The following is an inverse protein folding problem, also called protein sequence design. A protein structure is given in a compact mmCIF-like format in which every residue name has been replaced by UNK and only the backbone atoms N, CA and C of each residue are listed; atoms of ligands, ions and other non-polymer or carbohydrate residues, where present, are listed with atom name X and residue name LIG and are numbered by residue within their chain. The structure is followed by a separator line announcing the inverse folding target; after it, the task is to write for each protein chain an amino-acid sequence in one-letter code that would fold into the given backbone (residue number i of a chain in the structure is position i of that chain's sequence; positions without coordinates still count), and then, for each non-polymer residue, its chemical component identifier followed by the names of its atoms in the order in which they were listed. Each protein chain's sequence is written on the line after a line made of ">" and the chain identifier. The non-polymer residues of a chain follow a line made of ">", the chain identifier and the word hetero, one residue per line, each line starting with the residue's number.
data_IF_948706887358
#
_entry.id   IF_948706887358
#
_cell.length_a   1.000
_cell.length_b   1.000
_cell.length_c   1.000
_cell.angle_alpha   90.00
_cell.angle_beta   90.00
_cell.angle_gamma   90.00
#
_symmetry.space_group_name_H-M   'P 1'
#
loop_
_entity.id
_entity.type
_entity.pdbx_description
1 polymer ?
#
# COMPACT_ATOMS: atom_id res chain seq x y z
N UNK A 1 -0.27 21.78 2.12
CA UNK A 1 0.31 20.24 1.69
C UNK A 1 1.34 20.68 0.65
N UNK A 2 2.49 21.13 0.84
CA UNK A 2 3.51 21.16 -0.33
C UNK A 2 3.36 20.02 -1.30
N UNK A 3 3.46 20.03 -2.68
CA UNK A 3 3.05 19.00 -3.45
C UNK A 3 4.87 18.41 -3.03
N UNK A 4 5.20 17.12 -3.05
CA UNK A 4 6.18 16.37 -3.52
C UNK A 4 7.20 16.87 -2.21
N UNK A 5 6.18 16.48 -0.99
CA UNK A 5 6.34 16.24 0.48
C UNK A 5 7.42 15.40 0.91
N UNK A 6 9.18 15.25 0.95
CA UNK A 6 9.61 14.46 0.64
C UNK A 6 9.78 13.13 2.49
N UNK A 7 8.77 13.69 3.48
CA UNK A 7 8.84 13.01 4.36
C UNK A 7 7.34 12.19 4.57
N UNK A 8 6.35 12.57 3.77
CA UNK A 8 4.78 12.13 4.22
C UNK A 8 4.24 11.91 2.66
N UNK A 9 5.54 11.39 1.88
CA UNK A 9 5.24 11.48 0.10
C UNK A 9 4.21 11.70 -0.06
N UNK A 10 3.49 12.68 -0.17
CA UNK A 10 2.34 13.68 -0.39
C UNK A 10 0.91 12.95 0.25
N UNK A 11 1.18 11.77 1.50
CA UNK A 11 -0.18 11.32 2.04
C UNK A 11 -0.81 12.40 2.97
N UNK A 12 0.32 13.07 3.29
CA UNK A 12 0.14 14.33 4.69
C UNK A 12 -0.16 13.59 6.07
N UNK A 13 0.09 12.31 6.12
CA UNK A 13 0.48 11.55 7.42
C UNK A 13 1.87 10.57 7.38
N UNK A 14 2.35 10.80 8.85
CA UNK A 14 3.90 10.32 9.25
C UNK A 14 3.82 8.77 9.86
N UNK A 15 3.67 7.85 9.50
CA UNK A 15 3.02 6.67 10.16
C UNK A 15 4.99 6.56 11.49
N UNK A 16 5.15 6.37 12.37
CA UNK A 16 5.95 5.98 13.03
C UNK A 16 5.88 4.94 13.88
N UNK A 17 6.86 4.09 13.57
CA UNK A 17 7.27 2.99 14.90
C UNK A 17 6.65 1.90 14.40
N UNK A 18 7.38 1.05 12.74
CA UNK A 18 6.87 0.05 11.77
C UNK A 18 7.13 -1.12 12.75
N UNK A 19 6.48 -2.26 13.31
CA UNK A 19 6.73 -3.25 14.04
C UNK A 19 6.25 -4.41 12.97
N UNK A 20 6.70 -5.82 12.82
CA UNK A 20 6.00 -6.49 12.27
C UNK A 20 5.41 -7.63 12.69
N UNK A 21 3.97 -7.97 12.47
CA UNK A 21 2.98 -8.92 13.12
C UNK A 21 2.49 -9.86 12.62
N UNK A 22 1.85 -10.86 12.87
CA UNK A 22 1.25 -12.12 12.65
C UNK A 22 -0.61 -11.80 12.51
N UNK A 23 -1.16 -11.58 11.72
CA UNK A 23 -2.20 -11.05 11.31
C UNK A 23 -3.28 -11.96 10.62
N UNK A 24 -4.16 -12.23 10.89
CA UNK A 24 -5.77 -13.24 10.03
C UNK A 24 -6.53 -12.56 9.14
N UNK A 25 -6.39 -12.19 7.79
CA UNK A 25 -7.70 -11.72 6.82
C UNK A 25 -8.43 -12.61 7.12
N UNK A 26 -9.50 -12.14 7.51
CA UNK A 26 -11.13 -12.94 7.55
C UNK A 26 -12.32 -12.35 6.63
N UNK A 27 -12.17 -12.57 5.35
CA UNK A 27 -12.93 -11.80 4.48
C UNK A 27 -13.89 -12.24 4.30
N UNK A 28 -14.55 -13.76 4.76
CA UNK A 28 -16.20 -14.13 3.93
C UNK A 28 -17.42 -13.85 4.76
N UNK A 29 -17.12 -14.05 5.85
CA UNK A 29 -18.68 -13.88 6.97
C UNK A 29 -19.16 -12.16 6.65
N UNK A 30 -18.51 -11.62 6.81
CA UNK A 30 -19.06 -9.79 6.81
C UNK A 30 -19.37 -9.35 5.75
N UNK A 31 -18.90 -10.16 3.98
CA UNK A 31 -19.25 -9.96 2.83
C UNK A 31 -20.95 -9.88 2.87
N UNK A 32 -21.25 -10.84 3.24
CA UNK A 32 -22.79 -11.45 3.20
C UNK A 32 -23.60 -10.49 3.83
N UNK A 33 -23.09 -10.23 5.32
CA UNK A 33 -23.75 -9.38 5.86
C UNK A 33 -24.06 -7.71 5.35
N UNK A 34 -22.76 -7.17 4.96
CA UNK A 34 -22.64 -5.86 4.27
C UNK A 34 -23.61 -5.89 2.54
N UNK A 35 -23.31 -7.27 2.09
CA UNK A 35 -23.83 -6.99 0.78
C UNK A 35 -25.28 -7.04 0.38
N UNK A 36 -25.96 -7.51 1.95
CA UNK A 36 -27.98 -7.42 3.02
C UNK A 36 -28.27 -6.38 2.69
N UNK A 37 -27.15 -5.22 3.00
CA UNK A 37 -27.05 -3.49 3.74
C UNK A 37 -27.09 -2.76 2.57
N UNK A 38 -26.34 -3.18 0.47
CA UNK A 38 -26.11 -2.68 0.18
C UNK A 38 -25.02 -1.65 0.21
N UNK A 39 -24.03 -2.07 1.57
CA UNK A 39 -22.82 -1.32 1.77
C UNK A 39 -21.38 -2.36 1.25
N UNK A 40 -21.53 -2.84 0.34
CA UNK A 40 -20.17 -3.26 -0.35
C UNK A 40 -19.24 -2.07 -1.05
N UNK A 41 -18.03 -1.87 -0.10
CA UNK A 41 -16.68 -0.60 -0.53
C UNK A 41 -15.44 -2.06 -0.78
N UNK A 42 -15.59 -2.28 -2.57
CA UNK A 42 -13.94 -3.06 -2.38
C UNK A 42 -13.39 -2.76 -2.11
N UNK A 43 -12.24 -3.73 -1.84
CA UNK A 43 -10.76 -3.30 -0.75
C UNK A 43 -11.24 -3.30 0.53
N UNK A 44 -12.20 -3.22 1.12
CA UNK A 44 -12.59 -3.90 2.76
C UNK A 44 -12.39 -5.24 2.94
N UNK A 45 -11.80 -5.04 4.05
CA UNK A 45 -11.14 -6.35 4.60
C UNK A 45 -11.27 -6.38 5.99
N UNK A 46 -11.80 -7.69 6.50
CA UNK A 46 -10.92 -7.79 8.19
C UNK A 46 -10.77 -8.43 8.76
N UNK A 47 -9.53 -7.55 9.92
CA UNK A 47 -8.43 -8.41 10.12
C UNK A 47 -8.13 -8.69 11.40
N UNK A 48 -7.93 -9.85 12.04
CA UNK A 48 -7.77 -10.77 13.09
C UNK A 48 -6.49 -10.10 13.68
N UNK A 49 -6.03 -9.62 14.37
CA UNK A 49 -4.70 -9.22 15.15
C UNK A 49 -4.37 -9.32 16.14
N UNK A 50 -3.11 -9.82 16.76
CA UNK A 50 -2.65 -10.40 18.11
C UNK A 50 -2.81 -9.33 19.22
N UNK A 51 -2.39 -9.50 20.22
CA UNK A 51 -2.52 -8.68 21.13
C UNK A 51 -1.53 -8.04 21.33
N UNK A 52 -0.36 -8.97 21.16
CA UNK A 52 0.89 -8.31 21.29
C UNK A 52 1.71 -8.68 20.19
N UNK A 53 2.92 -8.16 19.75
CA UNK A 53 3.86 -7.37 19.11
C UNK A 53 5.22 -9.09 19.57
N UNK A 54 5.79 -9.99 18.29
CA UNK A 54 6.59 -10.79 18.84
C UNK A 54 8.14 -10.32 19.98
N UNK A 55 7.93 -8.98 20.30
CA UNK A 55 8.64 -8.51 21.38
C UNK A 55 7.89 -8.78 22.38
N UNK A 56 6.83 -8.89 22.95
CA UNK A 56 6.23 -9.19 24.43
C UNK A 56 5.54 -7.60 24.42
N UNK A 57 5.36 -6.49 23.29
CA UNK A 57 4.84 -5.48 23.99
C UNK A 57 3.47 -5.60 23.69
N UNK A 58 2.36 -4.86 24.20
CA UNK A 58 1.30 -4.81 23.92
C UNK A 58 1.13 -4.24 22.79
N UNK A 59 -0.08 -4.65 21.53
CA UNK A 59 -0.07 -4.21 20.11
C UNK A 59 -1.82 -3.82 20.43
N UNK A 60 -1.94 -1.94 19.99
CA UNK A 60 -3.02 -1.76 20.02
C UNK A 60 -3.59 -0.77 18.81
N UNK A 61 -4.43 -1.18 17.72
CA UNK A 61 -4.35 -0.73 16.49
C UNK A 61 -5.88 0.05 16.76
N UNK A 62 -5.27 1.29 15.85
CA UNK A 62 -6.33 2.37 16.01
C UNK A 62 -6.82 3.30 14.39
N UNK A 63 -8.01 3.27 14.58
CA UNK A 63 -8.15 3.93 13.29
C UNK A 63 -7.01 4.91 12.70
N UNK A 64 -6.77 4.94 11.47
CA UNK A 64 -5.74 5.64 10.78
C UNK A 64 -4.27 4.85 11.04
N UNK A 65 -4.04 4.07 11.55
CA UNK A 65 -3.04 2.58 11.39
C UNK A 65 -2.85 2.41 10.35
N UNK A 66 -1.74 2.09 9.81
CA UNK A 66 -1.47 0.98 8.46
C UNK A 66 -0.83 0.16 8.20
N UNK A 67 -1.43 -0.78 7.77
CA UNK A 67 -1.04 -2.53 7.47
C UNK A 67 -0.44 -2.70 6.51
N UNK A 68 0.89 -2.83 6.05
CA UNK A 68 1.20 -3.47 4.88
C UNK A 68 1.59 -5.04 5.14
N UNK A 69 0.76 -5.66 3.91
CA UNK A 69 0.86 -7.35 3.50
C UNK A 69 1.81 -7.82 3.65
N UNK A 70 3.27 -8.10 3.80
CA UNK A 70 4.31 -8.24 3.33
C UNK A 70 4.24 -9.90 2.28
N UNK A 71 3.16 -10.34 2.83
CA UNK A 71 3.40 -11.94 2.15
C UNK A 71 2.73 -11.94 0.52
N UNK A 72 2.38 -10.81 0.10
CA UNK A 72 1.68 -11.03 -0.67
C UNK A 72 1.74 -9.55 -1.57
N UNK A 73 2.04 -9.69 -2.98
CA UNK A 73 1.91 -8.54 -3.81
C UNK A 73 1.07 -8.73 -4.61
N UNK A 74 0.70 -7.77 -5.56
CA UNK A 74 -0.05 -7.29 -6.01
C UNK A 74 0.31 -6.06 -7.45
N UNK A 75 -0.46 -6.27 -8.43
CA UNK A 75 0.11 -5.70 -9.68
C UNK A 75 -1.01 -4.26 -9.43
N UNK A 76 -0.07 -3.31 -9.89
CA UNK A 76 0.10 -1.83 -9.73
C UNK A 76 0.25 -1.20 -11.46
N UNK A 77 -0.36 0.29 -11.29
CA UNK A 77 -0.59 0.76 -12.97
C UNK A 77 -0.07 2.08 -12.19
N UNK A 78 0.73 2.96 -12.58
CA UNK A 78 0.63 4.54 -12.78
C UNK A 78 1.11 4.45 -14.25
N UNK A 79 1.03 6.06 -14.31
CA UNK A 79 1.11 6.72 -15.46
C UNK A 79 1.76 8.50 -14.27
N UNK A 80 2.93 8.31 -14.83
CA UNK A 80 3.78 9.13 -14.03
C UNK A 80 4.90 10.11 -15.19
N UNK A 81 4.30 11.33 -14.70
CA UNK A 81 5.42 12.83 -15.52
C UNK A 81 6.98 11.97 -15.00
N UNK A 82 7.91 12.11 -15.78
CA UNK A 82 9.49 12.53 -15.37
C UNK A 82 10.00 13.47 -14.96
N UNK A 83 10.31 13.58 -13.84
CA UNK A 83 11.10 14.81 -13.25
C UNK A 83 12.34 14.68 -12.91
N UNK A 84 13.68 15.07 -13.32
CA UNK A 84 14.75 14.91 -12.67
C UNK A 84 14.92 14.83 -11.30
N UNK A 85 15.63 13.92 -10.88
CA UNK A 85 16.13 14.53 -9.58
C UNK A 85 17.42 14.39 -9.32
N UNK A 86 17.87 14.79 -8.05
CA UNK A 86 19.44 14.86 -8.26
C UNK A 86 20.14 13.57 -8.28
N UNK A 87 19.29 12.06 -7.53
CA UNK A 87 19.97 11.13 -7.87
C UNK A 87 19.63 10.27 -8.32
N UNK A 88 18.32 10.98 -9.64
CA UNK A 88 17.70 9.91 -10.29
C UNK A 88 16.88 8.73 -10.12
N UNK A 89 16.58 9.03 -8.68
CA UNK A 89 15.29 8.25 -8.36
C UNK A 89 14.00 8.73 -8.74
N UNK A 90 12.88 8.13 -9.02
CA UNK A 90 11.68 8.49 -8.97
C UNK A 90 11.00 7.24 -8.20
N UNK A 91 10.16 7.88 -7.35
CA UNK A 91 8.99 7.07 -6.30
C UNK A 91 7.78 7.09 -7.05
N UNK A 92 7.13 5.88 -7.02
CA UNK A 92 5.98 5.40 -7.35
C UNK A 92 5.08 5.75 -5.93
N UNK A 93 4.21 5.38 -6.29
CA UNK A 93 2.82 6.03 -4.80
C UNK A 93 3.38 4.28 -3.91
N UNK A 94 3.41 3.34 -4.57
CA UNK A 94 4.08 2.11 -3.38
C UNK A 94 5.71 1.59 -3.47
N UNK A 95 6.26 1.31 -2.81
CA UNK A 95 7.89 0.65 -2.66
C UNK A 95 7.24 -0.36 -3.76
N UNK A 96 8.34 -0.77 -4.61
CA UNK A 96 8.24 -1.39 -6.01
C UNK A 96 8.90 -2.41 -5.29
N UNK A 97 8.63 -3.70 -5.55
CA UNK A 97 8.54 -5.39 -5.10
C UNK A 97 9.91 -5.71 -6.70
N UNK A 98 8.84 -5.50 -7.65
CA UNK A 98 9.36 -5.65 -9.40
C UNK A 98 8.39 -4.91 -10.42
N UNK A 99 9.15 -4.57 -11.47
CA UNK A 99 8.85 -4.17 -12.39
C UNK A 99 8.31 -5.08 -13.11
N UNK A 100 6.85 -5.12 -14.11
CA UNK A 100 7.09 -5.85 -14.80
C UNK A 100 6.77 -5.36 -16.38
N UNK A 101 6.29 -3.90 -16.61
CA UNK A 101 6.42 -3.51 -17.78
C UNK A 101 6.47 -1.72 -17.56
N UNK A 102 7.57 -0.87 -18.51
CA UNK A 102 7.69 0.33 -18.17
C UNK A 102 8.06 1.10 -19.64
N UNK A 103 7.05 2.00 -19.86
CA UNK A 103 7.43 2.09 -21.35
C UNK A 103 6.70 3.95 -21.38
N UNK A 104 7.07 4.78 -22.50
CA UNK A 104 7.08 5.81 -22.91
C UNK A 104 6.33 6.11 -24.46
N UNK A 105 5.89 6.68 -24.89
CA UNK A 105 5.98 7.02 -25.88
C UNK A 105 6.63 8.62 -26.46
N UNK A 106 7.99 8.19 -27.10
CA UNK A 106 8.81 9.66 -27.31
C UNK A 106 8.77 9.93 -28.68
N UNK A 107 8.34 11.03 -28.98
CA UNK A 107 8.56 11.67 -30.09
C UNK A 107 7.48 10.78 -31.61
N UNK A 108 6.51 10.43 -30.55
CA UNK A 108 5.62 9.36 -31.40
C UNK A 108 6.30 8.07 -31.50
N UNK A 109 6.94 7.53 -30.96
CA UNK A 109 7.59 5.79 -31.14
C UNK A 109 7.38 5.78 -29.44
N UNK A 110 6.36 4.55 -29.06
CA UNK A 110 6.62 3.66 -28.28
C UNK A 110 8.04 3.46 -27.75
N UNK A 111 8.89 3.83 -26.81
CA UNK A 111 9.63 2.98 -26.23
C UNK A 111 9.79 2.17 -25.23
N UNK A 112 10.02 1.12 -24.50
CA UNK A 112 10.31 0.30 -24.13
C UNK A 112 11.34 -0.39 -23.52
N UNK A 113 11.68 0.49 -21.38
CA UNK A 113 12.95 0.56 -21.08
C UNK A 113 12.87 -0.78 -20.15
N UNK A 114 13.63 -1.29 -20.22
CA UNK A 114 14.35 -2.43 -19.76
C UNK A 114 15.29 -2.55 -18.66
N UNK A 115 14.99 -2.99 -17.23
CA UNK A 115 15.59 -2.88 -15.71
C UNK A 115 17.21 -3.71 -16.38
N UNK A 116 17.58 -2.99 -15.88
CA UNK A 116 19.36 -3.56 -16.11
C UNK A 116 19.99 -2.49 -17.11
N UNK A 117 19.26 -2.39 -17.82
CA UNK A 117 19.89 -1.34 -19.07
C UNK A 117 19.42 0.36 -19.06
N UNK A 118 18.10 0.40 -18.76
CA UNK A 118 17.39 2.06 -19.07
C UNK A 118 17.48 1.91 -17.55
N UNK A 119 17.06 1.53 -16.74
CA UNK A 119 16.76 1.68 -15.31
C UNK A 119 17.01 0.37 -14.28
N UNK A 120 16.88 1.00 -12.88
CA UNK A 120 17.06 -0.18 -12.03
C UNK A 120 15.76 -0.21 -11.19
N UNK A 121 15.55 -0.89 -10.39
CA UNK A 121 15.08 -0.52 -9.09
C UNK A 121 15.70 -1.07 -7.71
N UNK A 122 15.96 0.13 -7.08
CA UNK A 122 16.33 0.70 -5.83
C UNK A 122 16.06 0.89 -4.49
N UNK A 123 15.61 0.27 -3.33
CA UNK A 123 15.03 0.58 -2.36
C UNK A 123 13.52 0.78 -2.70
N UNK A 124 12.97 0.25 -3.73
CA UNK A 124 11.45 0.11 -3.45
C UNK A 124 11.00 1.25 -4.81
N UNK A 125 12.43 1.81 -5.29
CA UNK A 125 11.95 2.98 -6.21
C UNK A 125 12.72 2.89 -7.44
N UNK A 126 12.54 3.58 -8.54
CA UNK A 126 12.75 3.67 -9.61
C UNK A 126 14.33 4.33 -10.12
N UNK A 127 15.16 3.80 -10.12
CA UNK A 127 16.54 4.37 -10.63
C UNK A 127 16.76 4.66 -11.90
N UNK A 128 16.78 5.42 -13.06
CA UNK A 128 17.17 5.81 -14.30
C UNK A 128 18.71 5.67 -14.36
N UNK A 129 19.50 5.17 -15.32
CA UNK A 129 20.35 4.84 -15.57
C UNK A 129 20.85 6.05 -16.51
N UNK A 130 22.04 6.16 -16.33
CA UNK A 130 22.73 7.93 -17.25
C UNK A 130 21.83 7.41 -18.47
N UNK A 131 21.51 8.75 -19.16
CA UNK A 131 21.77 9.33 -20.70
C UNK A 131 20.16 8.01 -21.31
N UNK A 132 19.47 7.32 -20.26
CA UNK A 132 18.49 6.29 -20.99
C UNK A 132 17.46 6.93 -19.66
N UNK A 133 17.45 8.19 -19.43
CA UNK A 133 16.01 8.90 -19.17
C UNK A 133 14.39 8.86 -19.87
N UNK A 134 13.41 9.11 -19.74
CA UNK A 134 12.35 9.80 -20.47
C UNK A 134 12.87 11.10 -20.60
N UNK A 135 12.44 12.13 -21.71
CA UNK A 135 13.37 13.30 -22.15
C UNK A 135 12.35 14.18 -21.41
N UNK A 136 13.11 15.48 -20.87
CA UNK A 136 12.51 16.22 -19.90
C UNK A 136 13.37 17.71 -20.21
N UNK A 137 11.87 19.02 -20.56
CA UNK A 137 12.12 19.86 -21.19
C UNK A 137 12.15 21.10 -19.93
N UNK A 138 13.27 21.72 -19.51
CA UNK A 138 13.71 22.71 -18.55
C UNK A 138 13.08 23.61 -18.74
N UNK A 139 13.14 24.40 -20.01
CA UNK A 139 12.28 25.44 -19.95
C UNK A 139 10.83 25.06 -19.49
N UNK A 140 10.66 24.36 -20.09
CA UNK A 140 8.57 24.12 -19.29
C UNK A 140 8.49 23.21 -18.37
N UNK A 141 9.86 23.19 -17.65
CA UNK A 141 9.60 21.67 -16.36
C UNK A 141 8.73 20.60 -16.64
N UNK A 142 8.80 20.61 -17.90
CA UNK A 142 7.53 19.18 -18.07
C UNK A 142 8.55 17.98 -18.98
N UNK A 143 8.48 16.99 -17.94
CA UNK A 143 8.57 15.25 -18.87
C UNK A 143 8.17 14.53 -19.34
N UNK A 144 8.37 14.15 -20.20
CA UNK A 144 7.84 12.97 -21.08
C UNK A 144 6.94 11.62 -20.13
N UNK A 145 5.57 11.91 -20.28
CA UNK A 145 5.09 10.93 -19.55
C UNK A 145 5.23 9.59 -20.10
N UNK A 146 6.07 8.43 -19.14
CA UNK A 146 5.58 7.25 -18.77
C UNK A 146 4.25 6.68 -18.26
N UNK A 147 4.47 5.29 -18.79
CA UNK A 147 3.36 3.91 -17.92
C UNK A 147 3.93 3.32 -17.25
N UNK A 148 3.99 2.43 -16.18
CA UNK A 148 4.82 1.68 -15.37
C UNK A 148 3.35 0.81 -14.77
N UNK A 149 4.20 -0.47 -15.08
CA UNK A 149 3.14 -1.78 -14.61
C UNK A 149 4.27 -2.73 -13.61
N UNK A 150 3.84 -2.57 -12.14
CA UNK A 150 4.96 -2.91 -11.63
C UNK A 150 3.85 -3.65 -10.40
N UNK A 151 4.56 -4.56 -9.63
CA UNK A 151 3.95 -5.17 -8.44
C UNK A 151 4.67 -4.17 -7.03
N UNK A 152 3.61 -4.70 -6.05
CA UNK A 152 3.83 -4.17 -4.57
C UNK A 152 3.35 -4.69 -3.69
N UNK A 153 3.65 -4.54 -2.35
CA UNK A 153 3.09 -5.46 -1.09
C UNK A 153 1.47 -4.02 -1.14
N UNK A 154 0.08 -4.78 -1.29
CA UNK A 154 -0.90 -3.87 -0.70
C UNK A 154 -1.01 -3.43 0.49
N UNK A 155 -1.27 -2.02 0.87
CA UNK A 155 -1.10 -1.67 1.95
C UNK A 155 -2.74 -1.12 2.47
N UNK A 156 -3.00 -1.31 3.74
CA UNK A 156 -4.67 -0.95 4.01
C UNK A 156 -4.74 0.24 5.43
N UNK A 157 -5.34 0.79 5.24
CA UNK A 157 -5.79 1.78 6.47
C UNK A 157 -6.74 1.09 7.33
N UNK A 158 -6.24 1.26 8.56
CA UNK A 158 -7.60 0.71 9.85
C UNK A 158 -8.31 2.03 9.75
N UNK A 159 -9.87 1.45 9.42
CA UNK A 159 -11.01 2.26 9.31
C UNK A 159 -12.03 2.58 10.79
N UNK A 160 -11.95 1.50 11.60
CA UNK A 160 -12.36 1.19 12.05
C UNK A 160 -11.91 -0.61 13.12
N UNK A 161 -12.10 0.15 14.33
CA UNK A 161 -12.01 -1.23 15.59
C UNK A 161 -13.48 -1.92 15.97
N UNK A 162 -13.67 -3.01 15.14
CA UNK A 162 -14.39 -3.76 15.61
C UNK A 162 -14.98 -4.34 16.84
N UNK A 163 -13.99 -4.44 17.67
CA UNK A 163 -13.87 -5.23 19.05
C UNK A 163 -13.45 -4.31 20.13
N UNK A 164 -14.42 -3.53 21.14
CA UNK A 164 -13.89 -3.03 22.09
C UNK A 164 -13.84 -3.67 23.32
N UNK A 165 -14.19 -4.83 23.31
CA UNK A 165 -13.87 -5.45 24.62
C UNK A 165 -13.25 -6.56 24.21
N UNK A 166 -11.91 -6.31 24.86
CA UNK A 166 -10.58 -7.05 24.46
C UNK A 166 -9.49 -8.22 26.05
N UNK A 167 -10.88 -7.97 26.71
CA UNK A 167 -10.34 -8.94 28.11
C UNK A 167 -11.84 -10.02 28.02
N UNK A 168 -11.36 -11.57 28.49
CA UNK A 168 -12.41 -12.50 28.59
C UNK A 168 -11.32 -12.89 29.93
N UNK A 169 -12.26 -13.89 30.41
CA UNK A 169 -11.42 -14.58 31.74
C UNK A 169 -11.84 -16.30 30.94
N UNK A 170 -10.40 -16.68 31.55
CA UNK A 170 -10.49 -18.14 31.21
C UNK A 170 -10.06 -18.90 32.49
N UNK A 171 -10.06 -20.06 32.80
CA UNK A 171 -9.97 -20.87 33.85
C UNK A 171 -8.67 -21.62 33.41
N UNK A 172 -7.48 -20.86 33.90
CA UNK A 172 -5.92 -21.54 34.00
C UNK A 172 -5.76 -22.05 35.23
N UNK A 173 -4.86 -23.62 34.74
CA UNK A 173 -5.21 -23.81 36.22
C UNK A 173 -5.84 -24.17 37.31
N UNK A 174 -7.19 -23.74 37.60
CA UNK A 174 -8.21 -23.68 38.02
C UNK A 174 -8.49 -22.36 38.73
N UNK A 175 -7.72 -21.26 38.26
CA UNK A 175 -7.26 -19.98 38.40
C UNK A 175 -8.20 -18.96 37.38
N UNK A 176 -9.14 -18.44 37.75
CA UNK A 176 -9.67 -17.07 36.67
C UNK A 176 -8.20 -16.48 36.39
N UNK A 177 -8.07 -15.95 35.44
CA UNK A 177 -7.51 -15.27 35.03
C UNK A 177 -8.01 -14.64 33.68
N UNK A 178 -7.92 -12.92 33.55
CA UNK A 178 -8.08 -12.04 32.49
C UNK A 178 -6.81 -12.28 31.14
N UNK A 179 -7.68 -12.93 29.96
CA UNK A 179 -6.96 -12.93 28.61
C UNK A 179 -7.59 -12.45 27.31
N UNK A 180 -6.63 -11.63 27.22
CA UNK A 180 -6.63 -10.42 25.91
C UNK A 180 -7.09 -11.41 24.64
N UNK A 181 -8.60 -10.50 24.25
CA UNK A 181 -8.63 -11.39 23.01
C UNK A 181 -7.98 -10.23 21.82
N UNK A 182 -7.52 -11.32 20.69
CA UNK A 182 -7.23 -10.64 19.53
C UNK A 182 -8.17 -9.59 19.08
N UNK A 183 -7.50 -8.41 18.70
CA UNK A 183 -8.59 -7.37 17.92
C UNK A 183 -8.79 -7.21 16.58
N UNK A 184 -10.21 -7.40 16.34
CA UNK A 184 -10.74 -6.96 15.33
C UNK A 184 -10.61 -5.63 14.57
N UNK A 185 -9.92 -5.33 13.45
CA UNK A 185 -10.01 -4.26 12.62
C UNK A 185 -10.73 -4.32 11.15
N UNK A 186 -11.81 -3.47 11.27
CA UNK A 186 -11.95 -2.89 9.51
C UNK A 186 -10.64 -2.33 8.79
N UNK A 187 -10.53 -3.17 7.57
CA UNK A 187 -9.63 -1.91 6.99
C UNK A 187 -10.09 -1.95 5.55
N UNK A 188 -9.47 -1.06 4.84
CA UNK A 188 -9.91 -0.39 3.64
C UNK A 188 -8.70 -0.25 2.77
N UNK A 189 -8.02 -0.80 2.05
CA UNK A 189 -7.36 -0.78 0.94
C UNK A 189 -6.90 0.46 0.22
N UNK A 190 -5.93 1.28 0.56
CA UNK A 190 -5.73 2.90 0.41
C UNK A 190 -5.53 2.67 -1.06
N UNK A 191 -5.35 2.21 -2.13
CA UNK A 191 -5.63 2.16 -3.60
C UNK A 191 -6.15 0.58 -4.08
N UNK A 192 -7.17 1.12 -5.52
CA UNK A 192 -7.43 -0.37 -5.63
C UNK A 192 -6.94 0.12 -7.07
N UNK A 193 -6.05 -0.97 -7.81
CA UNK A 193 -6.12 -0.74 -9.19
C UNK A 193 -7.12 -0.53 -10.13
N UNK A 194 -6.83 0.07 -11.29
CA UNK A 194 -7.43 0.65 -12.03
C UNK A 194 -8.40 -0.06 -12.46
N UNK A 195 -8.28 -1.17 -12.78
CA UNK A 195 -8.88 -2.73 -13.53
C UNK A 195 -10.36 -2.70 -12.55
N UNK A 196 -10.48 -2.12 -11.30
CA UNK A 196 -11.66 -2.15 -10.13
C UNK A 196 -12.33 -0.84 -10.44
N UNK A 197 -11.66 0.01 -10.83
CA UNK A 197 -12.79 1.34 -10.78
C UNK A 197 -13.74 1.62 -11.82
N UNK A 198 -13.89 0.45 -12.51
CA UNK A 198 -14.82 0.88 -14.35
C UNK A 198 -15.89 -0.14 -13.66
N UNK A 199 -16.41 -0.46 -12.35
CA UNK A 199 -17.64 -1.35 -12.12
C UNK A 199 -18.78 -0.14 -11.57
N UNK A 200 -18.13 1.35 -11.63
CA UNK A 200 -19.41 1.87 -11.48
C UNK A 200 -19.61 2.80 -12.86
N UNK A 201 -19.90 2.59 -13.67
CA UNK A 201 -20.73 3.53 -14.94
C UNK A 201 -21.71 3.23 -15.06
N UNK A 202 -23.15 4.59 -15.27
CA UNK A 202 -24.46 4.28 -15.55
C UNK A 202 -24.75 3.26 -15.99
#
# INVERSE_FOLDING_TARGET
>A
HEPNCPVCDDNGWLYYYQNNITGMFVSNSLQKIFERQGIWEIGSAIVSLPTEYSDGTEADFNTYDQLTVLDYEVRMWEIKEYQPTANGFQQLRYPITHVEYLSAVIGGVLKVFVQGTDFNVVDGKIQWLGGHTPPYNPARQVGEVYTVSYFANPVYNVVQTLRELRVTQEMVNGVKQAVRLPQEVLVKRDFLPNGSEKVGGP
#
